data_IF_904528922678
#
_entry.id   IF_904528922678
#
_cell.length_a   1.000
_cell.length_b   1.000
_cell.length_c   1.000
_cell.angle_alpha   90.00
_cell.angle_beta   90.00
_cell.angle_gamma   90.00
#
_symmetry.space_group_name_H-M   'P 1'
#
loop_
_entity.id
_entity.type
_entity.pdbx_description
1 polymer ?
#
# COMPACT_ATOMS: atom_id res chain seq x y z
N UNK A 1 -7.84 -98.36 -22.23
CA UNK A 1 -6.77 -96.97 -22.29
C UNK A 1 -8.52 -95.83 -21.69
N UNK A 2 -8.04 -95.46 -20.64
CA UNK A 2 -8.93 -94.24 -20.71
C UNK A 2 -8.21 -92.82 -19.93
N UNK A 3 -8.83 -91.79 -20.69
CA UNK A 3 -8.46 -90.23 -20.61
C UNK A 3 -8.52 -89.99 -19.21
N UNK A 4 -7.48 -89.33 -18.44
CA UNK A 4 -8.03 -87.78 -17.64
C UNK A 4 -6.69 -86.73 -18.09
N UNK A 5 -7.23 -85.84 -18.53
CA UNK A 5 -6.43 -84.19 -18.14
C UNK A 5 -6.88 -83.74 -17.09
N UNK A 6 -5.60 -83.28 -16.45
CA UNK A 6 -5.93 -82.18 -15.08
C UNK A 6 -5.78 -80.33 -15.90
N UNK A 7 -7.54 -80.33 -15.69
CA UNK A 7 -6.74 -78.70 -16.20
C UNK A 7 -6.93 -78.13 -14.83
N UNK A 8 -5.93 -77.34 -14.12
CA UNK A 8 -5.81 -76.05 -13.29
C UNK A 8 -6.39 -75.05 -14.00
N UNK A 9 -7.51 -74.68 -12.89
CA UNK A 9 -7.84 -73.26 -13.48
C UNK A 9 -7.27 -71.95 -12.06
N UNK A 10 -6.48 -70.92 -12.48
CA UNK A 10 -5.78 -70.39 -11.67
C UNK A 10 -6.65 -68.79 -11.56
N UNK A 11 -7.66 -68.97 -10.37
CA UNK A 11 -8.01 -67.58 -9.98
C UNK A 11 -7.34 -66.38 -9.93
N UNK A 12 -7.27 -65.60 -10.86
CA UNK A 12 -6.70 -64.21 -10.42
C UNK A 12 -7.06 -63.03 -10.00
N UNK A 13 -7.18 -62.78 -8.57
CA UNK A 13 -8.16 -61.81 -7.99
C UNK A 13 -7.69 -60.44 -8.54
N UNK A 14 -8.53 -59.79 -9.12
CA UNK A 14 -8.18 -58.27 -9.53
C UNK A 14 -8.72 -57.55 -8.32
N UNK A 15 -7.91 -57.20 -7.48
CA UNK A 15 -7.66 -56.16 -6.22
C UNK A 15 -8.10 -54.46 -7.07
N UNK A 16 -9.08 -54.41 -7.57
CA UNK A 16 -9.55 -52.82 -7.96
C UNK A 16 -9.20 -52.11 -6.18
N UNK A 17 -7.83 -51.22 -6.44
CA UNK A 17 -7.72 -50.14 -5.81
C UNK A 17 -8.45 -48.90 -6.22
N UNK A 18 -9.64 -48.31 -5.66
CA UNK A 18 -9.96 -47.41 -5.59
C UNK A 18 -8.99 -46.27 -5.03
N UNK A 19 -8.53 -45.38 -5.63
CA UNK A 19 -8.09 -44.55 -4.94
C UNK A 19 -8.93 -43.23 -4.59
N UNK A 20 -8.92 -43.21 -3.24
CA UNK A 20 -9.49 -42.05 -2.47
C UNK A 20 -9.29 -40.35 -3.26
N UNK A 21 -9.55 -39.67 -4.06
CA UNK A 21 -9.08 -38.88 -4.47
C UNK A 21 -9.47 -38.07 -3.28
N UNK A 22 -8.26 -37.26 -2.66
CA UNK A 22 -8.29 -36.06 -1.97
C UNK A 22 -9.08 -35.10 -2.25
N UNK A 23 -10.14 -34.38 -2.30
CA UNK A 23 -10.75 -33.52 -2.82
C UNK A 23 -10.47 -32.45 -2.82
N UNK A 24 -9.73 -31.45 -3.49
CA UNK A 24 -8.93 -30.23 -3.51
C UNK A 24 -9.76 -29.25 -4.16
N UNK A 25 -9.85 -28.33 -3.48
CA UNK A 25 -10.90 -26.68 -3.80
C UNK A 25 -9.83 -25.53 -4.48
N UNK A 26 -10.18 -25.46 -5.62
CA UNK A 26 -9.06 -24.51 -6.11
C UNK A 26 -10.07 -23.41 -6.56
N UNK A 27 -9.55 -22.52 -6.22
CA UNK A 27 -9.93 -20.89 -6.15
C UNK A 27 -8.87 -20.15 -7.12
N UNK A 28 -8.97 -19.56 -8.55
CA UNK A 28 -8.19 -18.96 -9.29
C UNK A 28 -9.05 -18.77 -10.71
N UNK A 29 -8.83 -17.31 -10.86
CA UNK A 29 -9.33 -16.67 -12.06
C UNK A 29 -8.73 -17.57 -13.42
N UNK A 30 -9.77 -18.14 -14.31
CA UNK A 30 -9.29 -18.69 -15.61
C UNK A 30 -9.19 -17.36 -16.61
N UNK A 31 -7.88 -18.23 -17.40
CA UNK A 31 -7.16 -17.05 -18.58
C UNK A 31 -8.50 -16.32 -19.07
N UNK A 32 -9.91 -16.48 -19.34
CA UNK A 32 -10.78 -15.68 -19.86
C UNK A 32 -11.45 -14.95 -18.71
N UNK A 33 -11.37 -15.43 -17.21
CA UNK A 33 -11.74 -14.51 -16.23
C UNK A 33 -11.02 -13.16 -15.67
N UNK A 34 -9.76 -13.59 -16.07
CA UNK A 34 -8.51 -13.11 -15.16
C UNK A 34 -8.37 -11.68 -15.86
N UNK A 35 -8.41 -10.69 -14.84
CA UNK A 35 -8.69 -9.09 -15.13
C UNK A 35 -7.42 -8.72 -14.09
N UNK A 36 -6.87 -7.80 -14.96
CA UNK A 36 -5.85 -6.72 -13.10
C UNK A 36 -6.83 -5.32 -13.73
N UNK A 37 -6.73 -4.75 -12.80
CA UNK A 37 -7.17 -3.23 -12.67
C UNK A 37 -6.26 -2.37 -11.91
N UNK A 38 -6.31 -1.29 -12.34
CA UNK A 38 -5.44 -0.14 -11.25
C UNK A 38 -6.25 0.83 -10.35
N UNK A 39 -6.92 0.26 -9.42
CA UNK A 39 -7.69 0.94 -8.46
C UNK A 39 -7.82 2.30 -7.74
N UNK A 40 -6.28 2.21 -7.97
CA UNK A 40 -5.32 3.71 -7.49
C UNK A 40 -4.15 3.77 -7.96
N UNK A 41 -3.90 5.36 -8.64
CA UNK A 41 -3.36 5.99 -9.78
C UNK A 41 -2.60 6.90 -9.58
N UNK A 42 -1.85 7.00 -8.11
CA UNK A 42 -1.95 8.63 -8.03
C UNK A 42 -0.31 8.85 -7.04
N UNK A 43 0.46 9.90 -7.30
CA UNK A 43 1.29 9.78 -6.17
C UNK A 43 1.19 9.84 -5.36
N UNK A 44 0.04 9.78 -4.23
CA UNK A 44 -0.10 8.75 -2.61
C UNK A 44 -0.07 7.53 -2.85
N UNK A 45 -0.59 6.64 -3.45
CA UNK A 45 -1.22 5.62 -3.35
C UNK A 45 -1.40 4.90 -4.61
N UNK A 46 -0.38 3.80 -5.57
CA UNK A 46 -0.84 3.07 -6.24
C UNK A 46 -1.35 1.46 -5.56
N UNK A 47 -2.45 1.21 -6.54
CA UNK A 47 -2.87 -0.04 -6.06
C UNK A 47 -3.74 -0.62 -7.45
N UNK A 48 -2.99 -2.19 -7.37
CA UNK A 48 -3.42 -2.83 -8.52
C UNK A 48 -4.16 -3.90 -8.09
N UNK A 49 -5.26 -4.29 -8.39
CA UNK A 49 -6.11 -5.50 -7.82
C UNK A 49 -6.71 -6.20 -9.11
N UNK A 50 -6.63 -7.89 -8.74
CA UNK A 50 -7.15 -8.91 -9.28
C UNK A 50 -7.92 -9.56 -8.67
N UNK A 51 -9.54 -9.90 -8.94
CA UNK A 51 -10.58 -10.29 -8.83
C UNK A 51 -10.29 -11.92 -8.61
N UNK A 52 -10.22 -12.82 -7.75
CA UNK A 52 -10.43 -14.02 -7.79
C UNK A 52 -12.37 -14.80 -7.36
N UNK A 53 -12.63 -15.16 -8.73
CA UNK A 53 -13.55 -15.48 -8.72
C UNK A 53 -13.70 -16.69 -7.23
N UNK A 54 -15.18 -16.30 -6.70
CA UNK A 54 -15.61 -17.01 -5.80
C UNK A 54 -14.81 -17.12 -4.58
N UNK A 55 -14.01 -16.21 -4.21
CA UNK A 55 -13.08 -16.15 -3.10
C UNK A 55 -13.01 -14.81 -2.40
N UNK A 56 -12.43 -14.05 -3.53
CA UNK A 56 -12.16 -12.28 -2.95
C UNK A 56 -11.11 -11.44 -3.87
N UNK A 57 -10.21 -11.10 -3.53
CA UNK A 57 -8.89 -9.67 -4.54
C UNK A 57 -8.32 -9.98 -3.92
N UNK A 58 -7.12 -9.82 -5.08
CA UNK A 58 -5.85 -10.00 -4.55
C UNK A 58 -4.97 -8.47 -4.90
N UNK A 59 -5.03 -7.63 -4.26
CA UNK A 59 -4.17 -6.38 -3.99
C UNK A 59 -2.93 -6.05 -3.50
N UNK A 60 -1.80 -5.54 -4.29
CA UNK A 60 -0.86 -5.36 -4.55
C UNK A 60 -0.81 -3.44 -3.68
N UNK A 61 -0.79 -2.87 -2.93
CA UNK A 61 -0.59 -1.39 -2.99
C UNK A 61 0.75 -1.07 -2.07
N UNK A 62 0.95 0.42 -2.49
CA UNK A 62 1.97 1.20 -2.22
C UNK A 62 1.43 2.70 -2.49
N UNK A 63 2.55 3.05 -1.07
CA UNK A 63 1.57 4.43 -0.34
C UNK A 63 3.22 5.27 -0.99
N UNK A 64 2.97 6.09 -0.99
CA UNK A 64 3.90 7.19 -0.32
C UNK A 64 4.38 7.91 0.72
N UNK A 65 5.46 7.51 0.75
CA UNK A 65 6.76 6.87 2.20
C UNK A 65 7.88 7.37 1.78
N UNK A 66 9.00 7.61 2.87
CA UNK A 66 10.66 7.81 2.44
C UNK A 66 11.02 6.53 1.99
N UNK A 67 10.42 5.14 2.18
CA UNK A 67 11.05 4.23 1.35
C UNK A 67 10.33 3.19 0.30
N UNK A 68 9.92 2.92 -0.53
CA UNK A 68 8.96 1.99 -0.98
C UNK A 68 8.71 0.77 0.11
N UNK A 69 7.40 0.77 -0.10
CA UNK A 69 6.96 -0.34 0.72
C UNK A 69 5.65 -1.02 -0.32
N UNK A 70 6.07 -2.43 -0.38
CA UNK A 70 4.98 -3.00 -1.56
C UNK A 70 4.17 -3.87 -0.20
N UNK A 71 2.92 -3.83 -0.17
CA UNK A 71 2.16 -4.55 0.70
C UNK A 71 1.46 -5.50 -0.28
N UNK A 72 0.97 -6.23 -0.13
CA UNK A 72 0.08 -7.51 -0.76
C UNK A 72 -0.46 -7.95 0.18
N UNK A 73 -2.24 -7.63 0.01
CA UNK A 73 -3.55 -8.00 0.98
C UNK A 73 -4.42 -9.19 -0.24
N UNK A 74 -4.62 -10.35 0.72
CA UNK A 74 -4.82 -11.36 0.21
C UNK A 74 -6.89 -10.68 0.62
N UNK A 75 -7.87 -10.10 -0.09
CA UNK A 75 -9.17 -9.84 0.74
C UNK A 75 -9.81 -10.97 0.48
N UNK A 76 -10.31 -11.82 1.86
CA UNK A 76 -11.40 -12.77 1.46
C UNK A 76 -12.54 -12.30 1.60
N UNK A 77 -13.68 -12.37 0.92
CA UNK A 77 -14.78 -12.18 0.69
C UNK A 77 -15.76 -12.84 1.96
N UNK A 78 -15.26 -13.74 2.47
CA UNK A 78 -15.54 -14.68 3.54
C UNK A 78 -14.80 -14.81 4.75
N UNK A 79 -14.54 -14.06 5.63
CA UNK A 79 -13.76 -14.85 6.69
C UNK A 79 -13.83 -16.14 7.18
N UNK A 80 -12.48 -16.54 6.68
CA UNK A 80 -11.89 -18.15 7.20
C UNK A 80 -11.52 -17.39 8.93
N UNK A 81 -12.00 -18.72 9.60
CA UNK A 81 -10.90 -18.60 10.85
C UNK A 81 -9.99 -18.32 10.83
N UNK A 82 -8.94 -18.99 11.79
CA UNK A 82 -7.81 -18.56 11.87
C UNK A 82 -6.75 -19.92 10.79
N UNK A 83 -6.92 -18.99 9.46
CA UNK A 83 -5.89 -20.04 8.35
C UNK A 83 -4.53 -19.96 9.16
N UNK A 84 -4.17 -21.50 9.42
CA UNK A 84 -2.63 -22.02 9.64
C UNK A 84 -2.23 -22.65 8.60
N UNK A 85 -0.54 -22.74 9.10
CA UNK A 85 -0.20 -23.57 8.14
C UNK A 85 -0.20 -23.35 6.36
N UNK A 86 -0.45 -21.86 5.88
CA UNK A 86 -0.46 -21.04 5.12
C UNK A 86 1.02 -21.55 4.17
N UNK A 87 1.27 -22.18 3.26
CA UNK A 87 2.47 -22.19 2.24
C UNK A 87 1.82 -21.33 1.09
N UNK A 88 2.54 -20.28 0.52
CA UNK A 88 2.67 -19.64 -1.02
C UNK A 88 3.82 -20.40 -1.60
N UNK A 89 3.62 -20.52 -2.65
CA UNK A 89 4.13 -21.61 -3.71
C UNK A 89 4.05 -21.03 -4.95
N UNK A 90 4.96 -20.99 -6.14
CA UNK A 90 4.83 -20.54 -7.36
C UNK A 90 4.50 -22.35 -8.29
N UNK A 91 3.31 -22.20 -8.77
CA UNK A 91 3.01 -23.17 -9.76
C UNK A 91 2.66 -22.87 -11.85
N UNK A 92 3.55 -23.16 -12.35
CA UNK A 92 2.97 -23.00 -13.70
C UNK A 92 1.52 -23.27 -14.24
N UNK A 93 1.43 -22.39 -15.42
CA UNK A 93 0.04 -21.66 -15.86
C UNK A 93 -0.51 -23.39 -16.40
N UNK A 94 -2.04 -23.36 -15.81
CA UNK A 94 -2.26 -24.94 -16.28
C UNK A 94 -2.65 -25.42 -17.80
N UNK A 95 -2.27 -24.24 -18.71
CA UNK A 95 -2.20 -24.77 -20.26
C UNK A 95 -0.89 -24.97 -20.89
N UNK A 96 0.20 -24.97 -20.01
CA UNK A 96 1.41 -25.34 -20.43
C UNK A 96 1.63 -26.56 -20.22
N UNK A 97 1.02 -27.77 -21.31
CA UNK A 97 1.91 -28.98 -20.78
C UNK A 97 3.50 -29.68 -20.65
N UNK A 98 3.44 -30.19 -19.69
CA UNK A 98 4.87 -31.18 -19.80
C UNK A 98 6.15 -30.15 -18.87
N UNK A 99 6.07 -28.78 -18.31
CA UNK A 99 6.16 -28.83 -17.03
C UNK A 99 5.47 -29.65 -15.99
N UNK A 100 6.06 -31.18 -15.43
CA UNK A 100 5.66 -31.41 -14.15
C UNK A 100 5.64 -30.79 -12.95
N UNK A 101 4.78 -30.13 -12.52
CA UNK A 101 4.80 -29.28 -11.36
C UNK A 101 6.15 -29.49 -10.73
N UNK A 102 7.16 -28.99 -11.64
CA UNK A 102 8.70 -28.92 -11.33
C UNK A 102 8.82 -28.38 -9.82
N UNK A 103 9.02 -28.81 -8.62
CA UNK A 103 9.35 -28.37 -7.45
C UNK A 103 8.64 -27.04 -6.66
N UNK A 104 7.30 -27.71 -6.23
CA UNK A 104 6.76 -26.72 -5.82
C UNK A 104 7.58 -25.38 -5.06
N UNK A 105 8.06 -24.26 -5.48
CA UNK A 105 8.73 -23.41 -5.27
C UNK A 105 8.20 -22.18 -4.04
N UNK A 106 8.47 -23.15 -2.66
CA UNK A 106 7.78 -22.15 -1.29
C UNK A 106 8.03 -20.98 -1.35
N UNK A 107 7.89 -19.94 -1.58
CA UNK A 107 7.91 -18.48 -1.51
C UNK A 107 8.23 -18.63 0.25
N UNK A 108 6.96 -18.80 1.02
CA UNK A 108 6.84 -18.29 2.14
C UNK A 108 6.46 -19.67 3.20
N UNK A 109 6.59 -19.52 4.57
CA UNK A 109 5.57 -20.74 5.22
C UNK A 109 4.61 -19.69 6.12
N UNK A 110 3.62 -19.49 6.32
CA UNK A 110 3.04 -18.90 7.43
C UNK A 110 2.20 -19.68 8.22
N UNK A 111 3.07 -19.29 9.68
CA UNK A 111 2.37 -20.30 11.35
C UNK A 111 0.32 -19.73 11.01
N UNK A 112 0.61 -18.61 11.08
CA UNK A 112 -0.93 -18.07 10.90
C UNK A 112 -1.30 -16.65 9.68
N UNK A 113 -1.89 -16.99 8.72
CA UNK A 113 -2.06 -15.89 7.82
C UNK A 113 -3.77 -15.10 8.00
N UNK A 114 -3.25 -13.65 8.05
CA UNK A 114 -4.00 -13.01 7.85
C UNK A 114 -4.50 -12.36 7.14
N UNK A 115 -3.63 -12.99 5.69
CA UNK A 115 -4.07 -12.39 4.21
C UNK A 115 -3.05 -11.23 3.70
N UNK A 116 -2.44 -10.66 4.61
CA UNK A 116 -1.44 -9.73 4.59
C UNK A 116 0.01 -10.13 4.62
N UNK A 117 1.08 -10.10 3.35
CA UNK A 117 2.07 -10.06 3.18
C UNK A 117 3.28 -8.52 2.74
N UNK A 118 3.58 -8.05 3.17
CA UNK A 118 4.55 -7.41 3.53
C UNK A 118 5.94 -7.42 3.22
N UNK A 119 6.44 -6.41 1.89
CA UNK A 119 8.23 -6.37 2.18
C UNK A 119 8.28 -7.33 0.82
N UNK A 120 9.77 -7.75 1.48
CA UNK A 120 10.65 -9.04 0.17
C UNK A 120 9.61 -10.19 -0.42
N UNK A 121 8.97 -10.51 0.52
CA UNK A 121 7.69 -11.43 -0.15
C UNK A 121 6.71 -11.19 -0.32
N UNK A 122 5.97 -9.83 -0.72
CA UNK A 122 5.42 -9.07 -1.65
C UNK A 122 5.57 -9.17 -3.16
N UNK A 123 7.39 -8.59 -2.62
CA UNK A 123 7.75 -8.45 -4.36
C UNK A 123 8.20 -9.75 -5.04
N UNK A 124 8.47 -11.03 -4.18
CA UNK A 124 8.78 -12.26 -4.64
C UNK A 124 7.21 -12.76 -5.37
N UNK A 125 6.22 -12.51 -5.01
CA UNK A 125 4.45 -12.79 -5.45
C UNK A 125 4.49 -12.24 -6.97
N UNK A 126 4.54 -10.67 -6.79
CA UNK A 126 4.81 -9.83 -8.11
C UNK A 126 6.02 -10.25 -9.47
N UNK A 127 7.34 -10.83 -8.90
CA UNK A 127 8.44 -11.18 -9.63
C UNK A 127 7.56 -12.82 -10.23
N UNK A 128 7.01 -13.81 -9.71
CA UNK A 128 6.71 -14.90 -10.39
C UNK A 128 5.37 -14.77 -11.26
N UNK A 129 4.66 -13.55 -10.99
CA UNK A 129 3.60 -13.65 -11.68
C UNK A 129 4.39 -12.95 -13.12
N UNK A 130 5.28 -11.84 -12.95
CA UNK A 130 6.00 -11.63 -14.03
C UNK A 130 6.68 -12.38 -15.08
N UNK A 131 7.07 -13.59 -14.61
CA UNK A 131 7.38 -14.43 -14.91
C UNK A 131 6.33 -15.45 -16.00
N UNK A 132 5.34 -15.03 -15.26
CA UNK A 132 4.39 -16.11 -16.28
C UNK A 132 3.42 -16.97 -15.02
N UNK A 133 4.45 -17.22 -14.02
CA UNK A 133 3.52 -18.34 -13.12
C UNK A 133 2.42 -18.00 -12.14
N UNK A 134 2.10 -18.33 -11.50
CA UNK A 134 1.05 -18.53 -10.74
C UNK A 134 1.06 -18.71 -9.40
N UNK A 135 1.61 -17.66 -8.34
CA UNK A 135 1.68 -18.04 -6.70
C UNK A 135 0.24 -18.43 -6.56
N UNK A 136 0.46 -19.07 -5.71
CA UNK A 136 -0.65 -19.96 -4.89
C UNK A 136 -0.94 -20.25 -3.56
N UNK A 137 -1.76 -19.81 -2.97
CA UNK A 137 -1.53 -19.99 -1.72
C UNK A 137 -2.28 -21.50 -1.41
N UNK A 138 -1.60 -22.37 -0.47
CA UNK A 138 -1.96 -23.38 -0.45
C UNK A 138 -2.24 -23.74 1.22
N UNK A 139 -3.39 -24.02 1.54
CA UNK A 139 -3.70 -24.59 3.08
C UNK A 139 -4.53 -25.43 3.56
N UNK A 140 -4.96 -25.42 4.81
CA UNK A 140 -5.56 -27.01 4.82
C UNK A 140 -6.90 -26.01 5.88
N UNK A 141 -8.04 -26.68 4.71
CA UNK A 141 -9.37 -26.02 5.94
C UNK A 141 -9.62 -26.45 7.01
N UNK A 142 -10.63 -25.44 7.66
CA UNK A 142 -10.52 -25.23 9.34
C UNK A 142 -11.70 -26.23 9.72
N UNK A 143 -12.51 -26.89 8.35
CA UNK A 143 -13.60 -27.99 9.11
C UNK A 143 -12.80 -29.31 8.85
N UNK A 144 -12.30 -29.67 7.96
CA UNK A 144 -12.05 -31.13 7.15
C UNK A 144 -10.70 -30.83 6.62
N UNK A 145 -9.81 -31.67 7.88
CA UNK A 145 -8.35 -32.01 7.81
C UNK A 145 -8.09 -32.49 6.32
N UNK A 146 -8.93 -33.22 5.72
CA UNK A 146 -8.28 -33.63 4.56
C UNK A 146 -8.38 -33.07 3.51
N UNK A 147 -9.26 -31.81 3.40
CA UNK A 147 -9.52 -30.91 2.03
C UNK A 147 -8.13 -29.61 2.10
N UNK A 148 -7.90 -29.20 0.97
CA UNK A 148 -6.87 -28.56 0.56
C UNK A 148 -7.46 -27.86 0.04
N UNK A 149 -7.61 -26.20 0.60
CA UNK A 149 -7.51 -24.91 0.01
C UNK A 149 -6.53 -24.74 -1.12
N UNK A 150 -6.69 -23.99 -2.25
CA UNK A 150 -6.01 -23.06 -2.61
C UNK A 150 -6.30 -22.21 -3.78
N UNK A 151 -5.28 -20.89 -3.89
CA UNK A 151 -6.41 -19.83 -3.64
C UNK A 151 -4.76 -19.39 -4.90
N UNK A 152 -4.87 -19.60 -6.03
CA UNK A 152 -3.94 -18.97 -7.53
C UNK A 152 -4.42 -18.02 -7.74
N UNK A 153 -3.19 -17.09 -8.18
CA UNK A 153 -3.23 -15.83 -8.83
C UNK A 153 -2.79 -15.59 -10.30
N UNK A 154 -3.55 -16.02 -11.18
CA UNK A 154 -3.67 -15.99 -12.31
C UNK A 154 -2.48 -14.74 -13.07
N UNK A 155 -1.42 -14.71 -13.87
CA UNK A 155 -0.54 -14.10 -14.62
C UNK A 155 -0.77 -13.33 -15.77
N UNK A 156 -3.04 -13.78 -16.51
CA UNK A 156 -3.09 -13.24 -17.83
C UNK A 156 -3.59 -11.54 -17.20
N UNK A 157 -2.87 -11.36 -18.47
CA UNK A 157 -3.36 -9.99 -18.52
C UNK A 157 -2.68 -9.00 -17.82
N UNK A 158 -1.74 -9.24 -16.94
CA UNK A 158 -1.11 -8.45 -15.74
C UNK A 158 -0.15 -8.25 -15.98
N UNK A 159 1.22 -8.52 -17.18
CA UNK A 159 2.32 -7.62 -17.63
C UNK A 159 1.69 -5.92 -18.22
N UNK A 160 0.73 -5.94 -18.22
CA UNK A 160 0.44 -5.09 -19.40
C UNK A 160 -0.50 -3.65 -17.42
N UNK A 161 -0.61 -4.00 -17.08
CA UNK A 161 -1.22 -3.77 -15.74
C UNK A 161 0.23 -3.27 -14.96
N UNK A 162 0.49 -4.23 -15.08
CA UNK A 162 2.46 -3.78 -14.24
C UNK A 162 2.97 -3.10 -14.59
N UNK A 163 3.05 -2.75 -15.68
CA UNK A 163 3.94 -1.53 -16.29
C UNK A 163 3.51 -0.36 -15.62
N UNK A 164 2.02 -0.37 -15.51
CA UNK A 164 1.81 1.13 -15.32
C UNK A 164 1.54 1.15 -14.03
N UNK A 165 1.54 0.10 -13.22
CA UNK A 165 1.56 -0.24 -11.74
C UNK A 165 3.57 -0.13 -11.46
N UNK A 166 4.15 -0.20 -12.31
CA UNK A 166 5.72 0.51 -11.98
C UNK A 166 6.04 1.66 -12.01
N UNK A 167 5.48 2.39 -13.10
CA UNK A 167 5.49 3.74 -13.37
C UNK A 167 4.61 4.53 -12.26
N UNK A 168 3.70 3.98 -11.68
CA UNK A 168 2.81 4.85 -10.87
C UNK A 168 3.88 4.80 -9.53
N UNK A 169 4.68 3.75 -9.39
CA UNK A 169 5.59 3.81 -7.94
C UNK A 169 6.42 4.41 -8.15
N UNK A 170 7.09 4.07 -9.42
CA UNK A 170 8.25 5.41 -9.60
C UNK A 170 7.72 6.63 -9.54
N UNK A 171 6.45 7.28 -9.39
CA UNK A 171 6.12 8.38 -9.44
C UNK A 171 5.30 8.74 -8.37
N UNK A 172 5.72 7.92 -7.10
CA UNK A 172 5.33 8.17 -5.55
C UNK A 172 5.89 9.11 -4.94
N UNK A 173 5.11 9.95 -4.59
CA UNK A 173 5.88 10.82 -3.30
C UNK A 173 6.73 10.49 -2.16
N UNK A 174 8.07 10.94 -2.36
CA UNK A 174 8.86 9.99 -1.36
C UNK A 174 9.10 10.61 0.32
N UNK A 175 7.54 10.85 0.75
CA UNK A 175 7.61 11.21 1.93
C UNK A 175 6.03 11.11 2.52
N UNK A 176 5.07 10.56 3.54
CA UNK A 176 4.53 10.38 4.03
C UNK A 176 3.43 11.35 4.42
N UNK A 177 2.64 11.06 4.81
CA UNK A 177 1.74 11.99 5.49
C UNK A 177 2.35 12.39 6.80
N UNK A 178 2.99 11.45 7.41
CA UNK A 178 3.20 11.73 8.86
C UNK A 178 4.89 12.99 8.76
N UNK A 179 5.10 12.85 7.73
CA UNK A 179 6.27 13.62 7.59
C UNK A 179 5.82 15.36 7.75
N UNK A 180 5.13 15.46 7.06
CA UNK A 180 4.48 16.72 6.66
C UNK A 180 3.21 17.26 7.64
N UNK A 181 2.80 16.39 8.24
CA UNK A 181 1.80 16.67 9.05
C UNK A 181 2.01 18.19 10.13
N UNK A 182 3.18 18.12 10.31
CA UNK A 182 3.87 19.15 11.92
C UNK A 182 5.22 19.80 11.03
N UNK A 183 4.73 21.17 10.15
CA UNK A 183 6.10 21.31 9.32
C UNK A 183 6.33 23.07 10.20
N UNK A 184 7.19 22.68 10.38
CA UNK A 184 8.32 24.22 10.55
C UNK A 184 8.65 25.47 9.44
N UNK A 185 8.20 26.34 9.05
CA UNK A 185 8.64 26.95 8.32
C UNK A 185 9.68 28.50 8.60
N UNK A 186 10.28 28.58 7.88
CA UNK A 186 11.43 30.03 8.49
C UNK A 186 11.53 31.01 7.59
N UNK A 187 11.45 32.03 7.41
CA UNK A 187 11.69 33.38 6.76
C UNK A 187 12.84 33.57 6.61
N UNK A 188 13.47 34.20 5.31
CA UNK A 188 14.95 35.38 5.32
C UNK A 188 15.32 36.29 6.12
N UNK A 189 16.15 36.15 6.11
CA UNK A 189 16.43 37.15 7.26
C UNK A 189 16.00 38.34 6.98
N UNK A 190 15.62 39.40 7.59
CA UNK A 190 14.55 40.78 7.59
C UNK A 190 13.82 40.60 6.05
N UNK A 191 13.54 39.50 5.58
CA UNK A 191 12.39 39.08 4.39
C UNK A 191 10.95 38.67 4.96
N UNK A 192 10.15 39.08 4.16
CA UNK A 192 8.65 38.41 4.62
C UNK A 192 8.33 37.43 3.47
N UNK A 193 9.72 37.03 2.81
CA UNK A 193 9.58 35.87 1.77
C UNK A 193 10.08 34.51 2.95
N UNK A 194 9.59 33.47 2.57
CA UNK A 194 10.15 31.94 3.08
C UNK A 194 11.61 31.52 2.25
N UNK A 195 12.56 31.25 3.12
CA UNK A 195 13.51 30.37 2.67
C UNK A 195 13.74 29.27 1.98
N UNK A 196 14.44 29.42 1.18
CA UNK A 196 14.84 28.59 -0.17
C UNK A 196 14.24 26.83 0.35
N UNK A 197 14.70 26.44 1.23
CA UNK A 197 14.03 25.10 1.71
C UNK A 197 12.93 24.97 2.28
N UNK A 198 12.21 26.24 2.77
CA UNK A 198 11.11 26.13 3.46
C UNK A 198 10.08 26.80 2.56
N UNK A 199 9.85 26.48 1.13
CA UNK A 199 9.46 27.19 0.28
C UNK A 199 9.34 25.55 -0.70
N UNK A 200 10.62 24.81 -0.49
CA UNK A 200 10.59 23.54 -1.12
C UNK A 200 9.80 22.59 -0.36
N UNK A 201 9.76 22.55 1.07
CA UNK A 201 8.91 21.64 2.00
C UNK A 201 7.13 22.56 1.29
N UNK A 202 7.10 23.94 1.28
CA UNK A 202 5.92 24.05 1.53
C UNK A 202 5.05 23.72 0.41
N UNK A 203 5.82 23.67 -1.18
CA UNK A 203 5.71 23.06 -2.42
C UNK A 203 5.06 21.47 -2.43
N UNK A 204 5.77 20.63 -0.58
CA UNK A 204 5.81 19.22 -1.09
C UNK A 204 4.29 19.33 -0.57
N UNK A 205 4.06 19.98 0.66
CA UNK A 205 2.84 20.17 1.41
C UNK A 205 1.65 20.56 0.55
N UNK A 206 2.04 21.60 -0.48
CA UNK A 206 1.14 22.01 -1.55
C UNK A 206 0.75 20.35 -2.47
N UNK A 207 2.03 19.91 -3.19
CA UNK A 207 1.55 18.22 -4.01
C UNK A 207 0.42 17.25 -3.21
N UNK A 208 1.67 17.30 -2.02
CA UNK A 208 0.31 16.41 -1.31
C UNK A 208 -1.06 16.37 -1.00
N UNK A 209 -1.24 18.16 -0.73
CA UNK A 209 -2.77 18.65 -0.46
C UNK A 209 -3.83 18.06 -1.61
N UNK A 210 -2.85 18.50 -2.52
CA UNK A 210 -3.92 18.73 -4.22
C UNK A 210 -3.56 17.32 -4.57
N UNK A 211 -3.01 16.04 -3.95
CA UNK A 211 -3.94 14.79 -3.95
C UNK A 211 -4.58 14.31 -2.94
N UNK A 212 -4.22 14.37 -2.29
CA UNK A 212 -5.08 13.93 -1.19
C UNK A 212 -6.57 14.71 -0.45
N UNK A 213 -7.55 14.35 -1.10
CA UNK A 213 -9.03 15.10 -0.76
C UNK A 213 -9.47 14.62 0.52
N UNK A 214 -9.10 13.92 1.69
CA UNK A 214 -9.28 13.20 3.17
C UNK A 214 -8.24 14.63 4.10
N UNK A 215 -7.77 15.59 3.47
CA UNK A 215 -7.01 16.67 4.20
C UNK A 215 -7.95 17.56 4.58
N UNK A 216 -8.99 17.43 6.03
CA UNK A 216 -9.95 18.47 6.26
C UNK A 216 -9.76 19.63 7.19
N UNK A 217 -8.33 20.01 7.10
CA UNK A 217 -7.32 21.01 8.23
C UNK A 217 -6.17 21.69 7.84
N UNK A 218 -6.24 22.49 7.33
CA UNK A 218 -4.77 23.04 7.51
C UNK A 218 -4.79 24.32 8.73
N UNK A 219 -3.87 24.21 9.56
CA UNK A 219 -3.65 25.17 10.67
C UNK A 219 -2.45 25.93 10.41
N UNK A 220 -2.66 27.20 10.03
CA UNK A 220 -1.32 27.49 9.65
C UNK A 220 -1.13 28.76 10.98
N UNK A 221 -0.11 28.91 11.82
CA UNK A 221 -0.07 29.47 12.67
C UNK A 221 1.78 30.53 12.30
N UNK A 222 1.75 31.81 12.43
CA UNK A 222 2.38 32.15 12.26
C UNK A 222 3.28 33.58 13.29
N UNK A 223 4.77 33.57 13.64
CA UNK A 223 4.93 33.93 14.82
C UNK A 223 5.94 34.90 13.97
N UNK A 224 6.40 36.70 14.88
CA UNK A 224 7.23 36.94 14.35
C UNK A 224 8.28 36.89 15.80
N UNK A 225 9.54 37.79 15.74
CA UNK A 225 10.36 38.10 16.72
C UNK A 225 10.16 39.10 17.39
N UNK A 226 10.48 39.32 18.46
CA UNK A 226 10.39 40.37 19.68
C UNK A 226 10.67 41.78 18.97
N UNK A 227 11.20 42.25 18.08
CA UNK A 227 11.98 43.62 17.71
C UNK A 227 11.01 44.68 17.59
N UNK A 228 9.63 44.30 16.85
CA UNK A 228 8.33 45.20 16.81
C UNK A 228 7.56 45.58 17.73
N UNK A 229 7.48 46.50 17.87
CA UNK A 229 5.81 46.98 18.61
C UNK A 229 4.91 45.63 18.60
N UNK A 230 4.42 45.57 20.00
CA UNK A 230 3.31 44.63 19.69
C UNK A 230 2.18 44.52 18.90
N UNK A 231 1.90 45.23 18.36
CA UNK A 231 0.99 46.01 17.44
C UNK A 231 1.40 45.33 15.70
N UNK A 232 2.61 46.13 16.07
CA UNK A 232 3.21 45.89 14.40
C UNK A 232 3.46 44.55 14.27
N UNK A 233 4.12 43.86 15.61
CA UNK A 233 4.40 42.33 15.21
C UNK A 233 3.03 41.38 15.04
N UNK A 234 1.98 41.67 15.47
CA UNK A 234 0.36 41.20 15.72
C UNK A 234 0.13 41.08 13.81
N UNK A 235 -0.12 42.54 13.41
CA UNK A 235 -0.41 42.77 12.27
C UNK A 235 0.39 42.05 10.80
N UNK A 236 1.56 42.44 11.38
CA UNK A 236 2.78 41.54 10.64
C UNK A 236 2.28 39.97 9.97
N UNK A 237 2.14 39.47 11.23
CA UNK A 237 1.74 37.57 11.54
C UNK A 237 0.42 37.40 10.78
N UNK A 238 -0.76 38.32 11.09
CA UNK A 238 -1.70 38.17 10.49
C UNK A 238 -1.77 38.18 8.95
N UNK A 239 -1.19 39.53 8.30
CA UNK A 239 -0.39 39.40 6.50
C UNK A 239 0.14 38.41 6.68
N UNK A 240 1.23 37.62 6.87
CA UNK A 240 1.53 36.10 6.77
C UNK A 240 0.70 36.09 7.04
N UNK A 241 0.15 35.01 7.67
CA UNK A 241 -1.05 34.11 7.68
C UNK A 241 -1.92 34.28 6.60
N UNK A 242 -2.52 35.36 5.94
CA UNK A 242 -3.45 35.72 5.34
C UNK A 242 -2.82 35.29 3.66
N UNK A 243 -1.84 35.32 3.58
CA UNK A 243 -0.96 35.47 2.38
C UNK A 243 -0.29 33.22 2.04
N UNK A 244 -0.26 32.58 3.26
CA UNK A 244 -0.44 31.47 2.98
C UNK A 244 -2.21 30.89 3.28
N UNK A 245 -2.79 31.72 3.47
CA UNK A 245 -4.47 30.93 2.81
C UNK A 245 -4.70 30.73 1.24
N UNK A 246 -4.28 32.53 1.19
CA UNK A 246 -4.70 32.45 -0.54
C UNK A 246 -3.33 31.69 -0.93
N UNK A 247 -2.44 31.60 -0.52
CA UNK A 247 -1.59 30.35 -1.21
C UNK A 247 -1.98 28.68 -1.45
N UNK A 248 -3.00 28.83 -0.20
CA UNK A 248 -3.68 27.13 -0.02
C UNK A 248 -4.75 27.13 -0.75
N UNK A 249 -5.49 28.11 -0.45
CA UNK A 249 -6.84 28.43 -1.91
C UNK A 249 -6.28 28.22 -3.02
N UNK A 250 -5.30 28.78 -4.05
CA UNK A 250 -4.69 28.76 -5.21
C UNK A 250 -4.49 27.35 -4.99
N UNK A 251 -4.36 26.09 -4.43
CA UNK A 251 -4.28 25.09 -5.31
C UNK A 251 -5.48 24.08 -5.22
N UNK A 252 -6.65 24.52 -4.73
CA UNK A 252 -7.86 24.12 -4.95
C UNK A 252 -8.24 23.83 -3.26
N UNK A 253 -7.76 24.19 -1.94
CA UNK A 253 -8.21 24.00 -0.99
C UNK A 253 -9.39 24.77 -0.45
N UNK A 254 -10.56 24.56 -0.14
CA UNK A 254 -11.75 25.25 0.40
C UNK A 254 -11.13 26.24 1.57
N UNK A 255 -11.69 27.39 1.00
CA UNK A 255 -11.45 28.70 3.15
C UNK A 255 -12.14 27.76 3.98
N UNK A 256 -12.70 26.74 3.91
CA UNK A 256 -13.30 26.65 5.52
C UNK A 256 -12.76 25.20 6.00
N UNK A 257 -11.41 24.42 5.18
CA UNK A 257 -10.74 24.18 5.55
C UNK A 257 -8.83 24.68 5.92
N UNK A 258 -9.32 25.98 5.95
CA UNK A 258 -8.24 26.30 5.96
C UNK A 258 -8.12 27.57 7.31
N UNK A 259 -7.47 27.46 8.68
CA UNK A 259 -7.47 28.27 9.37
C UNK A 259 -6.04 28.55 9.80
N UNK A 260 -6.39 29.92 9.69
CA UNK A 260 -5.29 30.76 9.85
C UNK A 260 -4.83 31.89 11.18
N UNK A 261 -4.03 31.73 11.73
CA UNK A 261 -3.53 32.57 13.13
C UNK A 261 -2.25 33.35 13.02
N UNK A 262 -2.72 34.51 13.31
CA UNK A 262 -1.13 35.32 13.65
C UNK A 262 -1.22 35.21 14.82
N UNK A 263 0.14 34.69 15.69
CA UNK A 263 0.26 35.25 17.19
C UNK A 263 1.60 36.15 16.99
N UNK A 264 2.00 37.07 16.44
CA UNK A 264 3.17 38.12 16.33
C UNK A 264 3.90 37.92 17.27
N UNK A 265 4.62 38.27 18.35
CA UNK A 265 5.53 37.76 18.86
C UNK A 265 5.65 37.10 20.59
N UNK A 266 4.13 36.64 20.56
CA UNK A 266 3.55 35.68 21.45
C UNK A 266 4.35 34.14 21.53
N UNK A 267 4.36 33.60 22.43
CA UNK A 267 4.98 32.16 22.57
C UNK A 267 6.84 32.36 21.88
N UNK A 268 7.63 32.75 22.02
CA UNK A 268 8.93 32.71 21.72
C UNK A 268 9.43 31.29 22.05
N UNK A 269 9.82 30.76 21.04
CA UNK A 269 10.78 29.45 21.60
C UNK A 269 12.03 29.29 21.42
N UNK A 270 12.80 30.44 21.09
CA UNK A 270 14.20 31.23 22.08
C UNK A 270 14.37 32.36 22.23
N UNK A 271 15.27 32.52 22.71
CA UNK A 271 15.98 33.88 23.44
C UNK A 271 15.64 34.72 22.16
N UNK A 272 15.36 36.02 22.54
CA UNK A 272 15.53 37.32 21.29
C UNK A 272 16.55 37.97 21.49
N UNK A 273 17.74 37.86 22.13
CA UNK A 273 18.83 38.74 21.85
C UNK A 273 20.03 38.03 21.36
N UNK A 274 19.85 36.55 20.55
CA UNK A 274 20.84 36.38 19.76
C UNK A 274 20.25 36.32 18.36
N UNK A 275 20.63 36.27 17.57
CA UNK A 275 20.60 35.96 15.63
C UNK A 275 19.93 34.85 15.79
N UNK A 276 20.64 34.16 16.00
CA UNK A 276 19.52 32.26 16.07
C UNK A 276 18.70 32.53 16.73
N UNK A 277 18.30 32.91 18.02
CA UNK A 277 17.10 32.63 17.89
C UNK A 277 15.63 33.75 18.24
N UNK A 278 15.97 34.73 17.09
CA UNK A 278 15.19 35.28 16.83
C UNK A 278 14.68 35.15 15.42
N UNK A 279 16.01 34.04 14.84
CA UNK A 279 15.58 33.04 13.46
C UNK A 279 14.49 32.07 14.05
N UNK A 280 14.69 31.76 15.04
CA UNK A 280 13.58 30.26 15.44
C UNK A 280 12.44 31.34 15.68
N UNK A 281 12.32 31.99 16.02
CA UNK A 281 10.97 32.85 16.64
C UNK A 281 10.43 33.54 15.30
N UNK A 282 11.13 33.92 14.13
CA UNK A 282 10.32 34.03 13.01
C UNK A 282 10.02 32.69 12.40
N UNK A 283 8.65 32.23 12.57
CA UNK A 283 8.26 30.81 12.15
C UNK A 283 7.09 30.65 11.68
N UNK A 284 6.65 30.10 10.68
CA UNK A 284 5.45 29.93 10.36
C UNK A 284 5.14 27.73 10.84
N UNK A 285 4.16 28.05 11.62
CA UNK A 285 3.95 25.87 11.49
C UNK A 285 2.45 26.11 11.12
N UNK A 286 2.94 25.24 10.29
CA UNK A 286 1.87 24.20 9.51
C UNK A 286 1.24 23.15 10.14
N UNK A 287 0.39 22.76 10.52
CA UNK A 287 -0.18 21.64 10.83
C UNK A 287 -1.36 20.68 10.12
N UNK A 288 -1.59 19.86 9.32
CA UNK A 288 -2.47 18.88 8.79
C UNK A 288 -3.02 18.41 9.41
N UNK A 289 -4.55 18.28 9.44
CA UNK A 289 -5.68 17.75 9.73
C UNK A 289 -5.69 16.11 9.03
N UNK A 290 -6.68 15.04 9.59
CA UNK A 290 -6.95 13.96 8.71
C UNK A 290 -8.58 13.89 9.42
N UNK A 291 -9.37 13.87 8.39
CA UNK A 291 -11.01 13.72 8.95
C UNK A 291 -10.65 12.03 9.48
N UNK A 292 -11.22 11.65 10.59
CA UNK A 292 -11.09 10.58 11.14
C UNK A 292 -12.75 10.13 10.89
N UNK A 293 -12.84 9.24 9.88
CA UNK A 293 -13.88 8.42 9.74
C UNK A 293 -13.25 7.47 10.44
#
# INVERSE_FOLDING_TARGET
>A
MKKQLITGSMLFSLLVSSSVMAQEKRYGASPQQSTWEMVANTPLECRLVHPIPNFGDAEFSSRASKKIILDFELKMRRPMGATRNVSLISMPPPWRPGESADRMTTIKFFQQFDGYVGGQTAWGILSELEKGRYPTFSYQEWQSRDQRIEVSLSSVLFQEKYNVFSDCVANLLPYSFEDISFTILHYDRNSDQLNKSSRKRLSQIADYVRYNQDIDLVLVATYTDSVDSKGISQNLSERRAESLREYFKSLGLPEDRIQVQGYGKRRPIADNNSPIGKDKNRRVVISLGRTQV
#
